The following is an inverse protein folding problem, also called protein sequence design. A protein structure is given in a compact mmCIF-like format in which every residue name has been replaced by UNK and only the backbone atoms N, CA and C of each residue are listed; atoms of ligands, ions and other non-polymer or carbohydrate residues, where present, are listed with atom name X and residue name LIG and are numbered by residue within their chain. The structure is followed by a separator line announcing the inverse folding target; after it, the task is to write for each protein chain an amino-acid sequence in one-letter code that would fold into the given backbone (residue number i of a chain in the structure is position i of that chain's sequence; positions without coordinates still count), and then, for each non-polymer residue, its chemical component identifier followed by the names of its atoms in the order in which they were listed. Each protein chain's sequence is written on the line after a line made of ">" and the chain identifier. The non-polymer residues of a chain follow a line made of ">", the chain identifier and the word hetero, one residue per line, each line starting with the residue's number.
data_IF_857739034856
#
_entry.id   IF_857739034856
#
_cell.length_a   1.000
_cell.length_b   1.000
_cell.length_c   1.000
_cell.angle_alpha   90.00
_cell.angle_beta   90.00
_cell.angle_gamma   90.00
#
_symmetry.space_group_name_H-M   'P 1'
#
loop_
_entity.id
_entity.type
_entity.pdbx_description
1 polymer ?
#
# COMPACT_ATOMS: atom_id res chain seq x y z
N UNK A 1 15.99 -0.37 4.44
CA UNK A 1 15.79 0.74 3.53
C UNK A 1 14.78 0.34 2.72
N UNK A 2 13.78 -0.88 2.68
CA UNK A 2 12.87 -1.43 2.42
C UNK A 2 11.76 -1.07 1.85
N UNK A 3 11.03 -0.73 3.42
CA UNK A 3 9.32 -0.66 3.64
C UNK A 3 9.13 0.99 3.21
N UNK A 4 10.34 1.86 2.56
CA UNK A 4 10.01 2.81 2.24
C UNK A 4 9.88 2.91 0.76
N UNK A 5 10.66 1.89 -0.35
CA UNK A 5 10.24 1.61 -1.53
C UNK A 5 8.92 1.09 -1.60
N UNK A 6 8.49 0.37 -1.29
CA UNK A 6 7.42 -0.04 -1.61
C UNK A 6 5.69 0.29 -1.30
N UNK A 7 6.20 1.36 -0.07
CA UNK A 7 4.57 2.55 -0.03
C UNK A 7 5.32 3.70 -1.47
N UNK A 8 6.32 4.27 -1.53
CA UNK A 8 6.78 5.00 -3.04
C UNK A 8 6.08 4.73 -4.11
N UNK A 9 6.45 3.59 -4.13
CA UNK A 9 5.95 2.96 -5.37
C UNK A 9 4.39 2.65 -5.63
N UNK A 10 3.82 2.33 -4.08
CA UNK A 10 2.23 2.31 -4.29
C UNK A 10 1.70 3.89 -4.42
N UNK A 11 2.01 4.84 -3.80
CA UNK A 11 2.15 6.13 -3.69
C UNK A 11 2.01 6.77 -4.99
N UNK A 12 3.02 6.04 -6.11
CA UNK A 12 3.53 7.01 -6.75
C UNK A 12 2.38 5.94 -8.28
N UNK A 13 2.10 4.67 -7.92
CA UNK A 13 0.34 4.06 -8.70
C UNK A 13 -0.19 5.17 -8.34
N UNK A 14 -0.76 5.27 -7.22
CA UNK A 14 -1.82 5.87 -6.70
C UNK A 14 -2.26 7.08 -7.47
N UNK A 15 -1.06 8.28 -7.66
CA UNK A 15 -1.00 9.17 -9.01
C UNK A 15 -0.75 8.99 -10.07
N UNK A 16 -0.84 7.35 -10.32
CA UNK A 16 -1.47 7.49 -12.04
C UNK A 16 -2.65 6.50 -12.36
N UNK A 17 -3.53 7.32 -12.16
CA UNK A 17 -4.70 6.85 -12.55
C UNK A 17 -4.91 5.45 -13.77
N UNK A 18 -4.47 5.70 -14.78
CA UNK A 18 -4.59 5.42 -16.16
C UNK A 18 -3.63 3.75 -15.42
N UNK A 19 -2.81 3.89 -15.28
CA UNK A 19 -2.00 2.98 -14.80
C UNK A 19 -2.08 2.16 -13.77
N UNK A 20 -2.65 2.63 -12.43
CA UNK A 20 -3.53 1.90 -11.41
C UNK A 20 -4.79 0.96 -11.94
N UNK A 21 -5.59 1.73 -12.83
CA UNK A 21 -6.17 1.08 -13.38
C UNK A 21 -6.28 -0.18 -14.51
N UNK A 22 -4.76 0.00 -15.03
CA UNK A 22 -4.56 -1.20 -15.86
C UNK A 22 -4.03 -2.61 -15.00
N UNK A 23 -3.67 -2.12 -13.63
CA UNK A 23 -2.90 -2.84 -12.77
C UNK A 23 -3.81 -3.38 -11.79
N UNK A 24 -4.72 -3.19 -11.61
CA UNK A 24 -5.86 -3.19 -10.12
C UNK A 24 -6.60 -4.25 -10.44
N UNK A 25 -6.67 -5.55 -11.32
CA UNK A 25 -6.86 -6.94 -11.44
C UNK A 25 -5.67 -7.23 -11.53
N UNK A 26 -4.28 -6.37 -11.99
CA UNK A 26 -3.25 -7.75 -12.13
C UNK A 26 -2.62 -8.47 -10.82
N UNK A 27 -2.08 -9.87 -11.18
CA UNK A 27 -1.62 -10.96 -10.16
C UNK A 27 -0.62 -10.37 -9.76
N UNK A 28 -0.45 -10.32 -8.59
CA UNK A 28 0.82 -9.54 -7.31
C UNK A 28 2.53 -9.84 -8.07
N UNK A 29 2.54 -10.80 -8.66
CA UNK A 29 3.76 -11.03 -9.62
C UNK A 29 3.97 -10.02 -10.48
N UNK A 30 3.02 -9.58 -11.41
CA UNK A 30 2.57 -8.55 -12.57
C UNK A 30 3.18 -7.34 -11.89
N UNK A 31 2.69 -7.07 -11.01
CA UNK A 31 2.76 -5.77 -10.10
C UNK A 31 3.96 -5.77 -9.57
N UNK A 32 4.76 -6.91 -8.81
CA UNK A 32 5.96 -6.68 -8.11
C UNK A 32 6.85 -6.69 -9.23
N UNK A 33 6.64 -7.17 -11.00
CA UNK A 33 7.42 -7.05 -12.41
C UNK A 33 7.23 -5.45 -12.27
N UNK A 34 5.97 -4.86 -12.03
CA UNK A 34 5.95 -3.61 -12.66
C UNK A 34 7.02 -2.69 -12.05
N UNK A 35 6.98 -3.11 -10.42
CA UNK A 35 7.65 -2.25 -9.61
C UNK A 35 9.06 -2.14 -10.18
N UNK A 36 9.66 -3.31 -10.13
CA UNK A 36 10.92 -4.05 -10.68
C UNK A 36 11.51 -2.98 -12.26
N UNK A 37 10.48 -3.05 -13.80
CA UNK A 37 10.58 -2.37 -14.28
C UNK A 37 10.83 -0.65 -13.94
N UNK A 38 9.98 -0.22 -13.10
CA UNK A 38 10.23 1.25 -12.63
C UNK A 38 11.19 1.73 -11.73
N UNK A 39 12.36 0.94 -11.16
CA UNK A 39 13.19 0.66 -10.72
C UNK A 39 13.49 0.52 -9.16
N UNK A 40 12.43 -0.04 -8.65
CA UNK A 40 12.30 -0.43 -7.09
C UNK A 40 12.62 -1.91 -6.55
N UNK A 41 13.43 -1.68 -6.07
CA UNK A 41 14.25 -3.09 -5.65
C UNK A 41 13.72 -3.83 -4.41
N UNK A 42 12.17 -3.95 -4.06
CA UNK A 42 12.16 -4.92 -3.27
C UNK A 42 11.76 -5.97 -3.84
N UNK A 43 11.60 -7.23 -3.13
CA UNK A 43 10.90 -8.37 -3.32
C UNK A 43 9.67 -8.52 -2.80
N UNK A 44 9.25 -9.97 -2.81
CA UNK A 44 7.73 -10.28 -2.33
C UNK A 44 7.40 -10.52 -0.83
N UNK A 45 8.66 -10.64 -0.46
CA UNK A 45 8.76 -10.83 1.17
C UNK A 45 8.68 -9.23 1.94
N UNK A 46 9.53 -8.58 1.57
CA UNK A 46 9.95 -7.12 1.66
C UNK A 46 8.36 -6.46 1.18
N UNK A 47 7.70 -6.64 0.59
CA UNK A 47 5.86 -6.13 -0.06
C UNK A 47 5.44 -6.61 0.92
N UNK A 48 5.15 -7.75 1.38
CA UNK A 48 4.17 -8.25 2.16
C UNK A 48 4.31 -8.10 3.38
N UNK A 49 5.35 -7.71 3.85
CA UNK A 49 5.98 -7.39 5.57
C UNK A 49 5.91 -5.75 5.46
N UNK A 50 5.85 -5.08 4.87
CA UNK A 50 5.42 -3.59 4.52
C UNK A 50 4.38 -3.35 4.61
N UNK A 51 3.22 -3.95 3.62
CA UNK A 51 1.56 -3.77 3.62
C UNK A 51 1.13 -4.39 4.85
N UNK A 52 1.72 -5.43 5.35
CA UNK A 52 0.99 -6.03 6.95
C UNK A 52 1.35 -4.64 7.55
N UNK A 53 1.97 -4.68 7.76
CA UNK A 53 3.24 -3.00 8.97
C UNK A 53 1.84 -1.76 8.90
N UNK A 54 2.04 -1.81 7.71
CA UNK A 54 1.29 -0.50 7.34
C UNK A 54 -0.25 -0.46 7.57
N UNK A 55 -0.88 -1.28 7.17
CA UNK A 55 -2.45 -1.63 8.09
C UNK A 55 -2.78 -1.81 9.43
N UNK A 56 -1.52 -2.52 9.71
CA UNK A 56 -1.52 -2.78 11.43
C UNK A 56 -1.53 -1.22 11.60
N UNK A 57 -0.43 -0.36 11.57
CA UNK A 57 -0.01 1.16 12.08
C UNK A 57 -1.55 1.94 11.81
N UNK A 58 -2.57 1.52 10.68
CA UNK A 58 -3.50 2.38 10.24
C UNK A 58 -4.80 1.71 10.99
N UNK A 59 -4.88 0.72 11.14
CA UNK A 59 -5.76 -0.05 12.19
C UNK A 59 -5.44 0.71 13.91
N UNK A 60 -4.10 0.59 14.36
CA UNK A 60 -3.69 1.30 15.53
C UNK A 60 -3.86 3.04 15.08
N UNK A 61 -3.86 3.96 14.34
CA UNK A 61 -4.39 5.42 14.02
C UNK A 61 -5.39 5.36 14.83
N UNK A 62 -6.59 4.37 13.83
CA UNK A 62 -8.22 5.05 14.16
C UNK A 62 -8.65 4.23 15.32
N UNK A 63 -8.11 3.87 15.95
CA UNK A 63 -8.06 2.90 17.87
C UNK A 63 -8.73 1.92 17.24
N UNK A 64 -8.28 0.90 16.18
CA UNK A 64 -9.05 -0.23 16.02
C UNK A 64 -8.10 -1.73 16.52
N UNK A 65 -8.65 -2.81 16.31
CA UNK A 65 -8.11 -4.13 16.68
C UNK A 65 -7.94 -4.47 15.05
N UNK A 66 -6.56 -4.43 15.01
CA UNK A 66 -5.99 -4.92 13.32
C UNK A 66 -6.70 -6.49 12.95
N UNK A 67 -8.03 -6.91 12.87
CA UNK A 67 -8.58 -7.77 12.80
C UNK A 67 -9.81 -8.06 11.85
N UNK A 68 -10.41 -8.90 11.31
CA UNK A 68 -11.87 -8.61 10.24
C UNK A 68 -12.72 -7.90 10.75
N UNK A 69 -13.27 -7.17 12.00
CA UNK A 69 -13.99 -6.37 12.10
C UNK A 69 -13.50 -4.80 11.81
N UNK A 70 -12.13 -4.78 11.62
CA UNK A 70 -11.70 -2.90 11.24
C UNK A 70 -12.20 -2.46 10.24
N UNK A 71 -12.75 -1.80 10.81
CA UNK A 71 -13.72 -0.63 9.49
C UNK A 71 -13.00 -0.22 8.56
N UNK A 72 -11.64 -0.43 8.51
CA UNK A 72 -10.46 0.04 7.40
C UNK A 72 -10.88 -1.38 6.12
N UNK A 73 -11.54 -2.49 6.01
CA UNK A 73 -11.96 -3.00 5.15
C UNK A 73 -13.18 -2.16 4.40
N UNK A 74 -14.01 -1.36 5.37
CA UNK A 74 -14.99 -1.06 4.66
C UNK A 74 -14.53 0.57 3.51
N UNK A 75 -13.40 0.80 3.53
CA UNK A 75 -12.75 1.75 3.13
C UNK A 75 -12.26 0.90 1.98
N UNK A 76 -11.83 -0.18 1.47
CA UNK A 76 -12.25 -1.46 0.68
C UNK A 76 -13.16 -1.30 -0.58
N UNK A 77 -14.47 -1.15 -0.01
CA UNK A 77 -15.56 -1.03 -0.92
C UNK A 77 -15.41 -0.46 -2.01
N UNK A 78 -15.94 -1.32 -2.88
CA UNK A 78 -15.47 -1.02 -4.39
C UNK A 78 -14.24 -0.25 -5.32
N UNK A 79 -13.28 -0.76 -4.21
CA UNK A 79 -11.62 -0.89 -4.87
C UNK A 79 -11.36 -2.52 -4.74
N UNK A 80 -10.15 -2.78 -6.06
CA UNK A 80 -9.26 -3.55 -6.15
C UNK A 80 -8.49 -3.80 -5.02
N UNK A 81 -7.70 -4.32 -4.38
CA UNK A 81 -6.87 -4.29 -3.03
C UNK A 81 -5.50 -3.56 -3.58
N UNK A 82 -5.49 -3.46 -4.88
CA UNK A 82 -4.22 -2.48 -5.19
C UNK A 82 -4.72 -1.64 -5.20
N UNK A 83 -5.82 -1.23 -5.72
CA UNK A 83 -6.19 0.25 -5.63
C UNK A 83 -6.63 0.87 -3.95
N UNK A 84 -7.03 -0.16 -3.22
CA UNK A 84 -6.58 0.74 -1.66
C UNK A 84 -5.31 0.64 -1.25
N UNK A 85 -4.55 0.33 -1.13
CA UNK A 85 -3.55 0.07 -0.93
C UNK A 85 -2.21 1.27 -1.76
N UNK A 86 -2.86 1.67 -3.13
CA UNK A 86 -1.92 2.85 -3.70
C UNK A 86 -2.56 4.34 -2.68
N UNK A 87 -4.47 3.90 -3.05
CA UNK A 87 -5.27 5.48 -3.01
C UNK A 87 -5.31 5.34 -1.38
N UNK A 88 -4.69 4.43 -0.62
CA UNK A 88 -5.80 4.76 0.77
C UNK A 88 -4.14 4.84 1.81
N UNK A 89 -3.40 3.11 1.96
CA UNK A 89 -2.69 2.82 2.65
C UNK A 89 -1.54 3.42 2.40
N UNK A 90 -0.91 3.34 1.34
CA UNK A 90 0.28 3.87 0.87
C UNK A 90 0.19 5.39 1.24
N UNK A 91 -0.37 6.44 0.83
CA UNK A 91 -0.34 7.76 1.29
C UNK A 91 -0.54 7.95 2.32
N UNK A 92 -1.69 7.16 3.48
CA UNK A 92 -1.49 7.34 4.93
C UNK A 92 -0.02 7.12 5.92
N UNK A 93 -0.09 5.87 4.96
CA UNK A 93 1.22 5.03 5.95
C UNK A 93 2.49 6.16 5.88
N UNK A 94 2.39 6.55 4.62
CA UNK A 94 4.21 7.71 4.42
C UNK A 94 3.52 9.03 5.31
N UNK A 95 2.40 9.59 5.15
CA UNK A 95 2.28 10.84 5.71
C UNK A 95 2.84 10.61 7.25
N UNK A 96 1.66 9.59 8.60
CA UNK A 96 2.38 8.94 9.56
C UNK A 96 3.23 9.25 9.73
N UNK A 97 4.70 8.14 9.03
CA UNK A 97 6.26 8.47 9.57
C UNK A 97 6.57 9.66 9.02
N UNK A 98 6.24 10.88 8.13
CA UNK A 98 6.87 12.24 8.21
C UNK A 98 6.22 12.94 9.75
N UNK A 99 5.03 12.95 10.22
CA UNK A 99 4.51 13.16 11.18
C UNK A 99 5.15 12.49 12.85
N UNK A 100 5.85 11.47 12.88
CA UNK A 100 6.96 10.91 13.90
C UNK A 100 8.30 11.55 13.70
N UNK A 101 8.86 12.23 12.84
CA UNK A 101 9.93 12.83 13.03
C UNK A 101 10.20 13.92 12.83
N UNK A 102 8.65 14.96 12.83
CA UNK A 102 8.98 16.72 13.31
C UNK A 102 8.85 16.44 14.74
#
# INVERSE_FOLDING_TARGET
>A
MGNSDVLRFLSELGHNPALLAEYATAQKETVLALAARQGYGFDEAEFNATIWEAEAALAALIGEPFDFSCSLWEIMWGKSYLEFLALTVAPLALGAKLSEKA
#
